data_IF_653079084589
#
_entry.id   IF_653079084589
#
_cell.length_a   1.000
_cell.length_b   1.000
_cell.length_c   1.000
_cell.angle_alpha   90.00
_cell.angle_beta   90.00
_cell.angle_gamma   90.00
#
_symmetry.space_group_name_H-M   'P 1'
#
loop_
_entity.id
_entity.type
_entity.pdbx_description
1 polymer ?
#
# COMPACT_ATOMS: atom_id res chain seq x y z
N UNK A 1 -8.90 15.07 7.96
CA UNK A 1 -8.92 14.47 9.22
C UNK A 1 -7.60 13.63 8.55
N UNK A 2 -6.21 14.02 9.41
CA UNK A 2 -5.21 13.12 9.14
C UNK A 2 -5.15 12.09 10.75
N UNK A 3 -6.07 11.13 10.46
CA UNK A 3 -6.16 10.37 11.31
C UNK A 3 -5.53 8.88 11.24
N UNK A 4 -4.71 8.17 11.74
CA UNK A 4 -4.51 7.04 11.99
C UNK A 4 -3.39 6.48 11.25
N UNK A 5 -2.14 7.11 10.44
CA UNK A 5 -1.01 6.40 10.85
C UNK A 5 -0.63 5.75 11.73
N UNK A 6 -1.14 4.32 12.07
CA UNK A 6 -1.34 3.51 12.85
C UNK A 6 0.32 2.89 12.19
N UNK A 7 1.48 3.18 13.44
CA UNK A 7 2.76 2.61 12.87
C UNK A 7 2.70 1.11 12.79
N UNK A 8 2.97 0.47 11.46
CA UNK A 8 3.41 -0.89 11.24
C UNK A 8 3.75 -1.55 12.47
N UNK A 9 4.43 -0.86 12.63
CA UNK A 9 5.36 -1.20 13.89
C UNK A 9 4.98 -1.45 14.89
N UNK A 10 4.18 -1.27 15.59
CA UNK A 10 3.19 -1.88 17.02
C UNK A 10 2.02 -2.78 16.58
N UNK A 11 2.12 -3.51 15.64
CA UNK A 11 1.47 -4.39 15.47
C UNK A 11 2.61 -5.51 15.02
N UNK A 12 3.33 -5.29 15.18
CA UNK A 12 4.82 -6.44 14.59
C UNK A 12 4.72 -7.92 14.72
N UNK A 13 4.06 -8.40 15.94
CA UNK A 13 3.75 -9.07 16.14
C UNK A 13 3.04 -10.14 15.96
N UNK A 14 1.69 -9.47 15.35
CA UNK A 14 0.54 -9.75 14.16
C UNK A 14 0.88 -10.11 13.15
N UNK A 15 2.22 -9.22 11.99
CA UNK A 15 2.84 -9.47 11.13
C UNK A 15 3.52 -10.73 10.63
N UNK A 16 4.10 -10.60 12.15
CA UNK A 16 5.18 -12.27 11.84
C UNK A 16 3.81 -13.30 11.46
N UNK A 17 2.41 -13.27 11.30
CA UNK A 17 1.94 -14.12 10.69
C UNK A 17 1.49 -13.62 8.99
N UNK A 18 1.81 -14.48 8.44
CA UNK A 18 1.87 -13.98 6.51
C UNK A 18 0.39 -13.75 6.14
N UNK A 19 -0.08 -14.86 6.30
CA UNK A 19 -1.74 -14.35 6.04
C UNK A 19 -1.97 -13.06 6.85
N UNK A 20 -1.99 -12.56 8.17
CA UNK A 20 -2.53 -11.38 8.52
C UNK A 20 -1.41 -10.22 7.85
N UNK A 21 -0.06 -10.09 7.33
CA UNK A 21 0.50 -9.48 6.83
C UNK A 21 -0.42 -8.83 5.42
N UNK A 22 -0.49 -9.65 4.81
CA UNK A 22 -0.83 -10.12 3.07
C UNK A 22 -2.49 -9.22 3.42
N UNK A 23 -3.35 -9.75 4.47
CA UNK A 23 -4.42 -8.79 4.61
C UNK A 23 -4.62 -7.41 4.88
N UNK A 24 -3.79 -6.96 5.98
CA UNK A 24 -2.94 -5.69 6.07
C UNK A 24 -2.93 -4.89 5.09
N UNK A 25 -1.52 -5.21 4.18
CA UNK A 25 -1.41 -4.63 3.26
C UNK A 25 -2.18 -4.63 2.20
N UNK A 26 -2.89 -5.38 1.80
CA UNK A 26 -4.65 -5.48 0.66
C UNK A 26 -5.38 -4.14 1.62
N UNK A 27 -5.81 -4.65 2.73
CA UNK A 27 -6.67 -3.38 3.11
C UNK A 27 -6.09 -1.94 3.07
N UNK A 28 -4.82 -1.79 3.74
CA UNK A 28 -4.23 -0.94 3.58
C UNK A 28 -4.06 0.43 2.51
N UNK A 29 -3.57 -0.67 0.99
CA UNK A 29 -3.44 -0.53 -0.18
C UNK A 29 -4.51 0.37 -0.31
N UNK A 30 -6.09 -1.12 -0.48
CA UNK A 30 -7.24 -0.23 -0.82
C UNK A 30 -7.79 0.74 -0.19
N UNK A 31 -7.74 1.36 1.03
CA UNK A 31 -7.65 2.56 1.62
C UNK A 31 -7.01 3.66 0.93
N UNK A 32 -5.41 3.48 0.73
CA UNK A 32 -4.93 4.38 0.22
C UNK A 32 -5.80 4.97 -1.45
N UNK A 33 -5.83 3.65 -2.09
CA UNK A 33 -6.77 3.78 -2.92
C UNK A 33 -8.31 4.35 -3.06
N UNK A 34 -8.77 4.27 -1.96
CA UNK A 34 -10.14 4.85 -1.89
C UNK A 34 -10.43 6.14 -1.48
N UNK A 35 -9.33 6.69 -0.85
CA UNK A 35 -9.23 8.26 -0.15
C UNK A 35 -9.54 8.83 -0.05
N UNK A 36 -10.09 9.64 -1.77
CA UNK A 36 -10.61 10.65 -2.36
C UNK A 36 -11.60 9.99 -2.39
N UNK A 37 -12.38 9.40 -1.99
CA UNK A 37 -14.30 9.07 -2.14
C UNK A 37 -14.75 9.44 -3.81
N UNK A 38 -13.17 8.94 -4.42
CA UNK A 38 -13.40 9.17 -6.11
C UNK A 38 -13.01 7.87 -6.55
N UNK A 39 -13.59 7.09 -7.68
CA UNK A 39 -13.44 5.57 -7.56
C UNK A 39 -12.04 5.69 -8.20
N UNK A 40 -11.04 4.89 -7.87
CA UNK A 40 -9.97 5.19 -8.79
C UNK A 40 -10.06 4.39 -9.79
N UNK A 41 -9.68 5.13 -10.52
CA UNK A 41 -9.53 4.14 -12.20
C UNK A 41 -8.63 2.84 -11.75
N UNK A 42 -9.26 1.71 -11.55
CA UNK A 42 -8.30 0.23 -11.06
C UNK A 42 -7.68 -0.02 -12.31
N UNK A 43 -7.71 0.65 -13.24
CA UNK A 43 -7.14 -0.04 -14.98
C UNK A 43 -5.94 0.29 -14.76
N UNK A 44 -5.13 -0.90 -15.24
CA UNK A 44 -3.38 -0.86 -15.49
C UNK A 44 -2.93 -0.60 -13.29
N UNK A 45 -3.69 -1.10 -12.33
CA UNK A 45 -3.36 -1.07 -11.36
C UNK A 45 -3.23 -2.84 -10.95
N UNK A 46 -2.32 -2.95 -10.40
CA UNK A 46 -1.48 -4.70 -10.27
C UNK A 46 -1.42 -4.43 -8.82
N UNK A 47 -1.35 -5.26 -8.14
CA UNK A 47 -0.91 -5.85 -6.62
C UNK A 47 -0.50 -7.02 -7.03
N UNK A 48 1.01 -7.57 -6.62
CA UNK A 48 1.59 -8.95 -6.72
C UNK A 48 2.55 -8.94 -5.37
N UNK A 49 1.96 -10.20 -4.94
CA UNK A 49 2.70 -11.01 -4.13
C UNK A 49 3.80 -11.94 -4.36
N UNK A 50 4.54 -11.65 -3.71
CA UNK A 50 5.80 -12.93 -3.93
C UNK A 50 6.75 -13.20 -2.48
N UNK A 51 6.04 -14.12 -1.81
CA UNK A 51 6.51 -14.46 -0.44
C UNK A 51 6.32 -13.16 0.38
N UNK A 52 7.35 -12.72 0.84
CA UNK A 52 7.11 -11.72 2.21
C UNK A 52 7.42 -10.00 1.19
N UNK A 53 7.23 -10.45 -0.27
CA UNK A 53 7.05 -8.88 -0.95
C UNK A 53 6.00 -8.76 -1.69
N UNK A 54 5.43 -7.50 -1.17
CA UNK A 54 4.15 -6.85 -2.24
C UNK A 54 4.53 -6.10 -2.78
N UNK A 55 4.54 -6.26 -4.53
CA UNK A 55 4.95 -4.89 -5.28
C UNK A 55 3.25 -4.36 -5.76
N UNK A 56 3.43 -3.30 -5.86
CA UNK A 56 2.32 -2.65 -6.62
C UNK A 56 2.75 -1.80 -7.73
N UNK A 57 2.02 -1.93 -8.56
CA UNK A 57 2.32 -1.21 -10.09
C UNK A 57 1.70 -0.91 -10.55
N UNK A 58 1.51 0.36 -11.24
CA UNK A 58 0.51 1.52 -11.84
C UNK A 58 0.44 1.59 -13.46
N UNK A 59 -0.26 1.67 -14.27
CA UNK A 59 -0.45 2.43 -15.50
C UNK A 59 0.43 3.73 -15.50
N UNK A 60 0.96 4.34 -16.82
CA UNK A 60 1.96 5.79 -17.20
C UNK A 60 0.55 6.71 -16.47
N UNK A 61 0.85 8.04 -16.19
CA UNK A 61 0.49 8.89 -15.76
C UNK A 61 -0.73 8.51 -14.52
N UNK A 62 -1.25 7.58 -13.62
CA UNK A 62 -2.09 6.96 -12.81
C UNK A 62 -1.44 7.95 -11.48
N UNK A 63 -0.04 7.80 -11.65
CA UNK A 63 0.74 9.06 -10.38
C UNK A 63 0.09 10.55 -10.58
N UNK A 64 -0.11 11.04 -11.96
CA UNK A 64 -0.31 12.10 -12.32
C UNK A 64 -1.93 12.62 -12.15
N UNK A 65 -2.81 11.02 -11.72
CA UNK A 65 -4.24 11.16 -11.90
C UNK A 65 -4.55 11.34 -10.46
N UNK A 66 -3.68 10.39 -9.93
CA UNK A 66 -4.59 10.34 -8.43
C UNK A 66 -2.91 10.46 -7.57
N UNK A 67 -2.27 11.92 -7.59
CA UNK A 67 -1.27 12.35 -6.34
C UNK A 67 -1.48 12.11 -5.49
N UNK A 68 -2.42 12.05 -4.83
CA UNK A 68 -2.57 11.79 -2.83
C UNK A 68 -2.60 10.45 -3.05
N UNK A 69 -3.65 9.13 -3.71
CA UNK A 69 -3.09 7.63 -3.33
C UNK A 69 -1.78 7.69 -4.04
N UNK A 70 -0.99 8.15 -4.53
CA UNK A 70 0.29 7.47 -4.80
C UNK A 70 1.64 8.29 -4.02
N UNK A 71 1.36 9.34 -3.31
CA UNK A 71 1.79 9.89 -1.74
C UNK A 71 1.32 8.29 -1.18
N UNK A 72 0.07 8.33 -0.79
CA UNK A 72 -0.07 7.59 0.51
C UNK A 72 0.34 6.12 0.58
N UNK A 73 0.46 5.55 -0.84
CA UNK A 73 1.32 4.20 -1.56
C UNK A 73 2.84 4.27 -1.08
N UNK A 74 3.43 5.42 -1.30
CA UNK A 74 4.68 5.88 -0.86
C UNK A 74 5.06 5.84 0.90
N UNK A 75 4.74 6.39 1.08
CA UNK A 75 4.19 6.35 2.71
C UNK A 75 4.11 5.23 3.15
N UNK A 76 3.16 4.07 2.81
CA UNK A 76 3.07 2.65 3.11
C UNK A 76 4.21 1.63 3.14
N UNK A 77 5.46 2.47 1.59
CA UNK A 77 6.48 1.51 1.76
C UNK A 77 7.54 1.81 2.88
N UNK A 78 7.67 3.67 3.22
CA UNK A 78 8.66 3.64 4.32
C UNK A 78 7.82 3.20 5.75
N UNK A 79 6.10 2.29 6.16
CA UNK A 79 6.24 1.97 7.26
C UNK A 79 6.16 0.67 7.27
N UNK A 80 6.00 -0.31 5.74
CA UNK A 80 6.38 -1.55 5.97
C UNK A 80 8.00 -1.92 6.08
N UNK A 81 8.69 -0.93 5.75
CA UNK A 81 10.60 -1.30 5.74
C UNK A 81 10.59 -1.05 7.19
N UNK A 82 9.77 -1.12 8.16
CA UNK A 82 10.34 -1.08 9.44
C UNK A 82 9.90 -2.84 9.97
N UNK A 83 9.51 -3.69 9.07
CA UNK A 83 8.79 -4.88 9.49
C UNK A 83 9.79 -5.90 8.42
N UNK A 84 9.56 -7.28 8.35
CA UNK A 84 10.33 -8.07 7.63
C UNK A 84 9.63 -8.22 6.26
N UNK A 85 8.98 -7.04 5.63
CA UNK A 85 7.75 -7.62 4.78
C UNK A 85 8.32 -6.19 3.78
N UNK A 86 8.30 -6.52 2.62
CA UNK A 86 8.45 -5.59 1.64
C UNK A 86 7.64 -4.91 0.66
N UNK A 87 7.44 -3.88 0.70
CA UNK A 87 6.61 -3.16 0.02
C UNK A 87 7.01 -2.35 -1.22
N UNK A 88 7.00 -3.00 -2.38
CA UNK A 88 7.89 -2.12 -3.62
C UNK A 88 6.55 -1.33 -4.18
N UNK A 89 6.59 0.12 -4.46
CA UNK A 89 5.91 0.39 -5.27
C UNK A 89 6.59 1.31 -6.48
N UNK A 90 5.90 0.82 -7.18
CA UNK A 90 6.30 1.14 -9.08
C UNK A 90 5.27 2.01 -9.71
N UNK A 91 4.99 2.99 -9.21
CA UNK A 91 3.73 3.97 -9.90
C UNK A 91 4.28 4.87 -10.88
N UNK A 92 4.09 5.03 -12.09
CA UNK A 92 4.14 5.87 -12.78
C UNK A 92 2.80 6.77 -13.53
#
# INVERSE_FOLDING_TARGET
>A
MLGHRGKVHKLEFEISDAQFALQLMCLRTAVALCHARRDPDMQGFELRFDGQRATVRSREGWSDTYPQSAHLLQEERFSWQKTPWEFVTELR
#
